data_IF_008147797108
#
_entry.id   IF_008147797108
#
_cell.length_a   1.000
_cell.length_b   1.000
_cell.length_c   1.000
_cell.angle_alpha   90.00
_cell.angle_beta   90.00
_cell.angle_gamma   90.00
#
_symmetry.space_group_name_H-M   'P 1'
#
loop_
_entity.id
_entity.type
_entity.pdbx_description
1 polymer ?
#
# COMPACT_ATOMS: atom_id res chain seq x y z
N UNK A 1 31.76 -13.53 -4.07
CA UNK A 1 30.73 -13.94 -3.13
C UNK A 1 30.11 -14.76 -3.89
N UNK A 2 29.19 -16.03 -3.54
CA UNK A 2 29.29 -17.19 -3.83
C UNK A 2 27.53 -16.86 -3.87
N UNK A 3 27.08 -16.61 -4.96
CA UNK A 3 25.34 -16.76 -4.91
C UNK A 3 24.58 -17.88 -5.46
N UNK A 4 24.21 -18.67 -4.09
CA UNK A 4 23.46 -20.03 -4.76
C UNK A 4 22.21 -19.54 -5.14
N UNK A 5 22.23 -20.08 -6.55
CA UNK A 5 21.17 -20.14 -7.62
C UNK A 5 19.84 -21.01 -7.16
N UNK A 6 18.53 -20.29 -6.67
CA UNK A 6 17.58 -21.47 -6.54
C UNK A 6 16.79 -22.25 -7.61
N UNK A 7 16.73 -23.05 -7.86
CA UNK A 7 16.55 -24.29 -8.89
C UNK A 7 14.78 -24.41 -8.61
N UNK A 8 14.17 -23.66 -9.70
CA UNK A 8 12.69 -23.91 -10.19
C UNK A 8 12.40 -25.32 -11.12
N UNK A 9 11.69 -26.36 -10.46
CA UNK A 9 11.32 -27.08 -11.38
C UNK A 9 10.07 -27.21 -11.56
N UNK A 10 9.59 -27.64 -13.57
CA UNK A 10 8.88 -27.84 -14.12
C UNK A 10 8.74 -29.07 -14.23
N UNK A 11 7.87 -30.11 -14.06
CA UNK A 11 7.63 -31.81 -13.81
C UNK A 11 6.67 -31.72 -15.53
N UNK A 12 7.41 -32.18 -16.79
CA UNK A 12 6.98 -32.86 -17.66
C UNK A 12 8.00 -34.20 -17.77
N UNK A 13 7.26 -35.56 -18.01
CA UNK A 13 8.11 -36.69 -18.09
C UNK A 13 8.91 -36.59 -19.04
N UNK A 14 10.03 -37.27 -18.80
CA UNK A 14 11.26 -37.71 -19.83
C UNK A 14 12.67 -37.01 -19.96
N UNK A 15 13.64 -37.66 -19.20
CA UNK A 15 14.70 -36.97 -19.14
C UNK A 15 15.06 -35.30 -18.78
N UNK A 16 15.30 -35.16 -17.57
CA UNK A 16 15.18 -33.59 -17.13
C UNK A 16 16.43 -33.01 -17.63
N UNK A 17 16.30 -32.43 -18.74
CA UNK A 17 17.64 -30.97 -19.03
C UNK A 17 17.40 -29.84 -18.16
N UNK A 18 18.50 -29.90 -17.03
CA UNK A 18 18.41 -29.17 -16.47
C UNK A 18 18.80 -27.12 -17.40
N UNK A 19 17.68 -26.82 -18.05
CA UNK A 19 17.87 -25.70 -18.75
C UNK A 19 18.47 -24.23 -17.33
N UNK A 20 19.51 -23.63 -17.21
CA UNK A 20 19.18 -22.62 -15.94
C UNK A 20 18.66 -21.44 -16.86
N UNK A 21 17.65 -20.78 -15.99
CA UNK A 21 17.22 -19.55 -16.79
C UNK A 21 17.79 -18.85 -17.24
N UNK A 22 18.28 -17.98 -18.31
CA UNK A 22 18.94 -16.75 -18.29
C UNK A 22 18.86 -15.52 -17.61
N UNK A 23 19.66 -14.72 -17.24
CA UNK A 23 19.39 -13.48 -16.04
C UNK A 23 18.40 -12.89 -16.86
N UNK A 24 17.98 -12.56 -17.90
CA UNK A 24 16.35 -11.64 -18.17
C UNK A 24 15.37 -12.45 -17.68
N UNK A 25 15.23 -13.59 -18.21
CA UNK A 25 14.00 -14.44 -17.10
C UNK A 25 13.80 -14.28 -16.10
N UNK A 26 14.79 -14.48 -15.32
CA UNK A 26 15.23 -14.37 -13.75
C UNK A 26 14.49 -13.02 -13.48
N UNK A 27 15.04 -11.65 -13.56
CA UNK A 27 14.54 -10.27 -13.71
C UNK A 27 13.26 -10.04 -14.41
N UNK A 28 13.02 -10.89 -15.14
CA UNK A 28 11.24 -10.52 -15.40
C UNK A 28 10.32 -11.67 -14.93
N UNK A 29 10.93 -12.40 -14.22
CA UNK A 29 10.08 -13.19 -13.57
C UNK A 29 9.93 -12.48 -12.06
N UNK A 30 10.94 -11.33 -11.65
CA UNK A 30 10.96 -10.95 -10.19
C UNK A 30 9.73 -10.14 -10.39
N UNK A 31 10.56 -9.14 -11.71
CA UNK A 31 9.29 -7.81 -12.10
C UNK A 31 8.24 -8.13 -11.53
N UNK A 32 7.19 -9.65 -12.46
CA UNK A 32 6.38 -9.94 -12.72
C UNK A 32 5.40 -10.39 -11.40
N UNK A 33 6.56 -10.82 -10.47
CA UNK A 33 5.86 -11.10 -9.36
C UNK A 33 5.88 -9.74 -7.81
N UNK A 34 7.34 -8.77 -8.34
CA UNK A 34 6.55 -7.70 -7.62
C UNK A 34 5.77 -6.85 -7.88
N UNK A 35 5.31 -6.76 -9.04
CA UNK A 35 3.96 -6.38 -10.29
C UNK A 35 2.58 -6.78 -9.43
N UNK A 36 2.51 -8.10 -9.03
CA UNK A 36 1.76 -8.18 -8.27
C UNK A 36 1.65 -8.66 -6.92
N UNK A 37 2.62 -7.94 -6.30
CA UNK A 37 2.66 -8.32 -4.53
C UNK A 37 1.89 -6.24 -4.85
N UNK A 38 3.20 -6.02 -5.66
CA UNK A 38 2.07 -4.08 -5.32
C UNK A 38 1.15 -3.57 -5.97
N UNK A 39 0.54 -4.60 -6.91
CA UNK A 39 -1.05 -4.28 -7.42
C UNK A 39 -1.81 -3.55 -6.69
N UNK A 40 -2.29 -3.66 -5.28
CA UNK A 40 -2.95 -2.24 -4.77
C UNK A 40 -2.63 -1.06 -4.94
N UNK A 41 -1.59 -0.78 -4.98
CA UNK A 41 -1.33 0.81 -6.16
C UNK A 41 -1.62 1.15 -7.57
N UNK A 42 -1.96 2.42 -7.76
CA UNK A 42 -2.35 3.00 -8.90
C UNK A 42 -3.46 2.73 -9.32
N UNK A 43 -4.30 3.16 -7.72
CA UNK A 43 -6.11 2.67 -8.02
C UNK A 43 -6.95 3.53 -7.40
N UNK A 44 -7.95 3.30 -7.64
CA UNK A 44 -8.86 4.66 -6.94
C UNK A 44 -9.50 2.96 -6.15
N UNK A 45 -10.01 3.18 -5.04
CA UNK A 45 -10.59 2.55 -4.04
C UNK A 45 -11.60 3.34 -3.36
N UNK A 46 -12.93 2.36 -3.35
CA UNK A 46 -13.94 2.93 -2.12
C UNK A 46 -13.27 2.83 -0.46
N UNK A 47 -13.01 3.81 0.30
CA UNK A 47 -11.81 3.82 1.39
C UNK A 47 -12.21 2.41 2.57
N UNK A 48 -13.39 1.41 2.17
CA UNK A 48 -13.92 0.72 3.24
C UNK A 48 -13.15 -0.71 2.61
N UNK A 49 -13.13 -0.85 1.31
CA UNK A 49 -12.07 -1.99 0.27
C UNK A 49 -10.70 -1.89 0.88
N UNK A 50 -10.03 -0.35 1.01
CA UNK A 50 -8.56 -0.02 1.40
C UNK A 50 -8.25 -0.51 2.48
N UNK A 51 -9.56 -0.02 3.60
CA UNK A 51 -9.48 -0.69 4.87
C UNK A 51 -9.09 -2.21 4.97
N UNK A 52 -9.87 -2.75 4.22
CA UNK A 52 -10.06 -4.04 4.53
C UNK A 52 -8.53 -5.07 3.99
N UNK A 53 -8.25 -4.42 2.73
CA UNK A 53 -6.65 -4.85 2.17
C UNK A 53 -5.34 -4.50 3.09
N UNK A 54 -6.03 -3.23 4.46
CA UNK A 54 -4.52 -2.92 5.48
C UNK A 54 -4.67 -3.67 6.47
N UNK A 55 -6.32 -4.53 6.87
CA UNK A 55 -6.91 -4.76 7.96
C UNK A 55 -5.85 -6.35 8.06
N UNK A 56 -6.17 -6.65 6.86
CA UNK A 56 -5.78 -8.32 6.52
C UNK A 56 -4.12 -7.99 5.87
N UNK A 57 -3.90 -6.97 5.92
CA UNK A 57 -2.29 -7.14 6.07
C UNK A 57 -1.34 -7.05 4.10
N UNK A 58 -2.41 -7.08 3.38
CA UNK A 58 -2.07 -7.29 2.07
C UNK A 58 -1.50 -6.07 1.29
N UNK A 59 -1.43 -5.09 1.84
CA UNK A 59 -0.65 -3.65 1.27
C UNK A 59 0.62 -4.04 1.98
N UNK A 60 1.40 -5.34 2.38
CA UNK A 60 2.95 -4.52 2.94
C UNK A 60 3.04 -6.05 3.29
N UNK A 61 4.80 -5.94 2.81
CA UNK A 61 5.25 -7.66 3.41
C UNK A 61 5.18 -7.86 4.93
N UNK A 62 5.80 -8.89 5.40
CA UNK A 62 6.24 -9.32 6.78
C UNK A 62 7.93 -8.20 7.40
N UNK A 63 8.08 -8.22 6.31
CA UNK A 63 9.78 -7.44 6.17
C UNK A 63 9.83 -6.00 5.42
N UNK A 64 10.42 -4.91 6.16
CA UNK A 64 10.22 -3.66 5.63
C UNK A 64 10.41 -3.81 3.86
N UNK A 65 10.09 -2.96 3.22
CA UNK A 65 10.03 -3.28 1.87
C UNK A 65 9.45 -2.07 1.01
N UNK A 66 10.36 -0.83 0.57
CA UNK A 66 10.20 0.37 0.10
C UNK A 66 9.11 0.66 -1.07
N UNK A 67 9.14 -0.86 -2.12
CA UNK A 67 8.39 -1.20 -3.03
C UNK A 67 6.92 -1.29 -2.47
N UNK A 68 6.79 -0.64 -1.29
CA UNK A 68 5.41 -1.21 -0.99
C UNK A 68 4.81 0.37 -0.16
N UNK A 69 6.06 1.28 -0.22
CA UNK A 69 5.42 2.53 0.32
C UNK A 69 4.35 3.30 -0.67
N UNK A 70 3.47 3.74 0.09
CA UNK A 70 2.23 4.32 -0.78
C UNK A 70 1.92 5.62 0.26
N UNK A 71 1.42 6.54 -0.51
CA UNK A 71 0.71 7.50 0.00
C UNK A 71 -1.36 7.73 -0.08
N UNK A 72 -1.76 7.69 0.65
CA UNK A 72 -3.22 8.01 0.20
C UNK A 72 -3.63 9.46 -0.02
N UNK A 73 -4.43 9.80 -1.37
CA UNK A 73 -4.82 10.67 -1.89
C UNK A 73 -6.44 10.97 -2.22
N UNK A 74 -7.48 12.22 -1.98
CA UNK A 74 -8.56 12.14 -2.48
C UNK A 74 -8.86 13.56 -2.73
N UNK A 75 -10.27 13.76 -2.31
CA UNK A 75 -10.34 15.03 -3.01
C UNK A 75 -10.67 15.75 -1.23
N UNK A 76 -10.02 17.01 -0.93
CA UNK A 76 -10.07 17.77 0.30
C UNK A 76 -10.90 18.99 0.30
N UNK A 77 -11.92 18.86 -0.79
CA UNK A 77 -12.87 19.81 -0.46
C UNK A 77 -13.72 19.27 1.08
N UNK A 78 -13.87 18.21 1.83
CA UNK A 78 -13.93 18.12 2.77
C UNK A 78 -12.96 18.14 4.13
N UNK A 79 -12.16 19.25 3.63
CA UNK A 79 -10.83 19.25 5.27
C UNK A 79 -10.08 18.28 5.58
N UNK A 80 -9.74 17.17 4.58
CA UNK A 80 -8.95 16.28 4.75
C UNK A 80 -9.81 14.70 5.61
N UNK A 81 -11.07 15.41 5.81
CA UNK A 81 -11.45 14.18 6.30
C UNK A 81 -12.14 12.95 5.27
N UNK A 82 -12.00 12.03 5.72
CA UNK A 82 -12.24 10.29 5.59
C UNK A 82 -14.08 10.58 5.64
N UNK A 83 -14.66 9.87 4.51
CA UNK A 83 -16.31 9.75 4.83
C UNK A 83 -16.63 8.18 4.02
N UNK A 84 -17.61 7.51 4.61
CA UNK A 84 -17.98 6.41 4.12
C UNK A 84 -18.66 6.84 2.36
N UNK A 85 -18.01 5.66 1.77
CA UNK A 85 -18.41 5.45 0.22
C UNK A 85 -17.35 6.64 -0.28
N UNK A 86 -15.93 7.23 0.10
CA UNK A 86 -15.39 8.17 -0.43
C UNK A 86 -14.32 7.28 -1.06
N UNK A 87 -13.79 7.82 -2.60
CA UNK A 87 -12.96 7.47 -3.10
C UNK A 87 -11.73 7.91 -3.08
N UNK A 88 -10.62 7.13 -2.77
CA UNK A 88 -9.49 7.62 -2.28
C UNK A 88 -8.60 6.87 -3.55
N UNK A 89 -7.30 7.63 -4.11
CA UNK A 89 -6.62 7.35 -4.81
C UNK A 89 -5.05 6.69 -3.93
N UNK A 90 -4.71 5.25 -3.96
CA UNK A 90 -3.03 4.88 -3.28
C UNK A 90 -2.78 4.84 -4.60
N UNK A 91 -1.62 5.82 -4.26
CA UNK A 91 -0.37 6.00 -5.14
C UNK A 91 0.85 5.55 -4.64
N UNK A 92 1.93 6.50 -5.63
CA UNK A 92 3.65 6.53 -4.77
C UNK A 92 3.44 7.62 -3.95
N UNK A 93 4.65 7.71 -2.84
CA UNK A 93 4.62 8.37 -2.35
C UNK A 93 5.50 10.15 -2.74
N UNK A 94 4.81 11.14 -2.22
CA UNK A 94 4.86 12.45 -2.52
C UNK A 94 6.86 12.47 -2.49
N UNK A 95 7.80 12.95 -3.51
CA UNK A 95 9.18 12.93 -3.22
C UNK A 95 9.53 14.40 -2.92
N UNK A 96 10.63 14.42 -2.77
CA UNK A 96 11.27 16.12 -2.24
C UNK A 96 12.19 15.91 -3.00
N UNK A 97 12.67 17.65 -3.78
CA UNK A 97 13.67 17.67 -4.09
C UNK A 97 14.65 18.33 -3.34
N UNK A 98 16.11 18.83 -3.53
CA UNK A 98 17.08 18.67 -2.80
C UNK A 98 16.72 20.49 -1.67
N UNK A 99 15.67 21.05 -2.41
CA UNK A 99 15.38 22.67 -1.72
C UNK A 99 14.09 22.28 -1.05
N UNK A 100 13.69 20.99 -0.77
CA UNK A 100 12.24 20.56 -0.09
C UNK A 100 10.98 21.09 -0.21
N UNK A 101 11.18 21.21 -1.84
CA UNK A 101 9.92 21.38 -2.63
C UNK A 101 9.08 20.21 -3.14
N UNK A 102 7.73 19.99 -2.71
CA UNK A 102 7.10 18.64 -3.07
C UNK A 102 6.82 18.16 -4.36
N UNK A 103 6.97 17.12 -4.75
CA UNK A 103 6.71 16.60 -6.10
C UNK A 103 5.98 15.66 -5.71
N UNK A 104 4.57 16.05 -6.28
CA UNK A 104 3.27 14.38 -6.59
C UNK A 104 3.29 14.09 -7.61
N UNK A 105 2.91 12.60 -7.46
CA UNK A 105 2.69 11.65 -8.53
C UNK A 105 1.97 12.69 -9.84
N UNK A 106 1.97 12.00 -10.97
CA UNK A 106 1.33 13.00 -12.40
C UNK A 106 -0.34 12.30 -12.24
N UNK A 107 -0.61 11.24 -11.45
CA UNK A 107 -1.74 10.81 -11.83
C UNK A 107 -2.66 11.66 -10.77
N UNK A 108 -1.89 12.25 -9.28
CA UNK A 108 -2.51 12.68 -8.45
C UNK A 108 -3.23 14.11 -8.87
N UNK A 109 -2.23 14.81 -9.56
CA UNK A 109 -1.94 16.04 -10.26
C UNK A 109 -2.86 16.77 -11.28
N UNK A 110 -2.79 15.27 -11.86
CA UNK A 110 -4.02 15.42 -12.99
C UNK A 110 -5.66 15.54 -12.82
N UNK A 111 -5.34 14.75 -11.61
CA UNK A 111 -7.11 14.33 -11.13
C UNK A 111 -7.39 15.67 -10.46
N UNK A 112 -6.30 16.49 -9.24
CA UNK A 112 -6.42 17.57 -8.84
C UNK A 112 -6.67 17.09 -7.42
N UNK A 113 -6.04 15.78 -7.19
CA UNK A 113 -6.11 14.85 -5.58
C UNK A 113 -5.51 15.91 -4.70
N UNK A 114 -5.34 16.05 -3.56
CA UNK A 114 -4.58 16.11 -2.32
C UNK A 114 -3.84 15.28 -1.78
N UNK A 115 -2.57 15.22 -0.80
CA UNK A 115 -2.47 14.25 0.13
C UNK A 115 -3.07 14.07 1.29
N UNK A 116 -3.62 12.98 1.44
CA UNK A 116 -4.84 12.64 3.03
C UNK A 116 -3.61 11.75 3.92
N UNK A 117 -2.95 10.80 3.27
CA UNK A 117 -2.46 9.96 4.73
C UNK A 117 -1.14 9.20 4.21
N UNK A 118 0.12 9.11 4.78
CA UNK A 118 1.03 8.43 4.53
C UNK A 118 0.57 7.04 5.01
N UNK A 119 1.07 5.42 4.39
CA UNK A 119 1.11 3.93 4.75
C UNK A 119 1.51 4.38 6.04
N UNK A 120 2.42 4.75 6.73
CA UNK A 120 2.53 4.53 8.04
C UNK A 120 1.81 4.90 9.09
N UNK A 121 1.30 6.14 8.90
CA UNK A 121 -0.19 6.67 9.62
C UNK A 121 -1.28 5.62 9.25
N UNK A 122 -1.79 5.73 8.04
CA UNK A 122 -2.31 4.87 7.86
C UNK A 122 -2.86 3.54 8.35
N UNK A 123 -1.79 2.75 7.98
CA UNK A 123 -1.81 1.32 8.76
C UNK A 123 -1.66 1.53 10.44
N UNK A 124 -1.17 2.21 11.04
CA UNK A 124 -0.96 2.30 12.68
C UNK A 124 -2.37 2.60 12.83
N UNK A 125 -3.21 3.62 12.60
CA UNK A 125 -4.63 3.63 12.70
C UNK A 125 -5.20 2.71 12.75
N UNK A 126 -5.36 1.56 11.73
CA UNK A 126 -6.14 0.84 11.41
C UNK A 126 -5.79 -0.66 12.20
N UNK A 127 -4.06 -0.35 12.92
CA UNK A 127 -3.36 -1.58 13.30
C UNK A 127 -4.21 -1.33 14.76
N UNK A 128 -4.39 -0.27 15.20
CA UNK A 128 -4.18 -0.18 16.77
C UNK A 128 -5.76 -0.29 16.92
N UNK A 129 -7.01 0.49 16.10
CA UNK A 129 -8.21 -0.12 15.95
C UNK A 129 -8.60 -1.02 16.09
N UNK A 130 -7.70 -2.21 15.17
CA UNK A 130 -8.31 -3.57 15.14
C UNK A 130 -7.61 -4.38 16.34
N UNK A 131 -6.66 -3.64 16.77
CA UNK A 131 -6.11 -4.21 18.25
C UNK A 131 -6.71 -3.95 19.55
N UNK A 132 -7.46 -3.13 19.63
CA UNK A 132 -8.49 -2.66 20.36
C UNK A 132 -9.86 -3.28 20.37
N UNK A 133 -10.40 -3.92 19.28
CA UNK A 133 -11.36 -4.54 18.61
C UNK A 133 -11.62 -5.49 17.78
N UNK A 134 -10.97 -6.16 17.51
CA UNK A 134 -10.92 -7.34 16.44
C UNK A 134 -12.29 -7.31 15.53
N UNK A 135 -13.04 -6.60 15.97
CA UNK A 135 -14.76 -6.76 15.14
C UNK A 135 -14.92 -5.57 14.78
N UNK A 136 -13.95 -4.48 14.95
CA UNK A 136 -14.19 -2.84 14.51
C UNK A 136 -14.99 -2.74 12.96
N UNK A 137 -15.84 -2.01 13.01
CA UNK A 137 -16.49 -1.61 11.72
C UNK A 137 -15.55 -0.49 11.07
N UNK A 138 -15.99 -0.25 9.21
CA UNK A 138 -15.23 0.70 8.47
C UNK A 138 -15.51 1.98 9.34
N UNK A 139 -16.47 1.85 9.70
CA UNK A 139 -17.62 3.43 9.84
C UNK A 139 -16.11 4.01 11.20
N UNK A 140 -16.18 3.10 12.09
CA UNK A 140 -15.35 2.93 13.56
C UNK A 140 -14.29 3.44 12.92
N UNK A 141 -13.52 2.60 12.02
CA UNK A 141 -12.31 2.98 11.57
C UNK A 141 -12.06 4.05 10.91
N UNK A 142 -12.71 4.43 10.29
CA UNK A 142 -13.18 6.01 9.41
C UNK A 142 -12.91 7.51 10.27
N UNK A 143 -13.71 7.15 11.63
CA UNK A 143 -13.97 8.02 12.83
C UNK A 143 -12.27 8.03 13.16
N UNK A 144 -11.60 6.86 14.10
CA UNK A 144 -10.26 6.52 14.02
C UNK A 144 -9.20 7.37 13.24
N UNK A 145 -9.42 7.27 11.93
CA UNK A 145 -8.99 8.00 10.79
C UNK A 145 -8.77 9.62 10.56
N UNK A 146 -10.20 10.21 11.22
CA UNK A 146 -10.40 11.26 11.27
C UNK A 146 -10.14 12.14 12.78
N UNK A 147 -9.89 11.31 13.74
CA UNK A 147 -9.60 11.98 14.39
C UNK A 147 -8.24 12.24 14.77
N UNK A 148 -7.32 11.01 14.28
CA UNK A 148 -5.50 11.14 14.11
C UNK A 148 -5.75 12.08 13.21
N UNK A 149 -6.49 12.93 12.10
CA UNK A 149 -6.10 14.17 11.04
C UNK A 149 -5.95 15.04 12.20
N UNK A 150 -6.96 15.37 12.98
CA UNK A 150 -7.20 16.62 13.30
C UNK A 150 -6.49 16.89 15.06
N UNK A 151 -6.30 15.78 15.72
CA UNK A 151 -5.52 15.37 17.10
C UNK A 151 -4.07 15.28 16.98
N UNK A 152 -3.74 14.47 15.64
CA UNK A 152 -2.29 13.49 15.69
C UNK A 152 -2.07 12.83 16.98
N UNK A 153 -3.18 12.15 17.27
CA UNK A 153 -3.56 11.44 18.52
C UNK A 153 -4.35 10.05 18.34
N UNK A 154 -4.10 9.06 18.71
CA UNK A 154 -5.28 7.48 19.17
C UNK A 154 -6.38 8.43 19.72
N UNK A 155 -7.43 7.64 18.59
CA UNK A 155 -9.08 7.24 19.29
C UNK A 155 -8.68 5.99 20.15
N UNK A 156 -9.33 6.11 21.93
CA UNK A 156 -9.39 5.08 22.16
C UNK A 156 -11.38 4.33 22.17
N UNK A 157 -10.88 3.53 21.63
CA UNK A 157 -12.91 2.60 21.30
C UNK A 157 -12.66 1.76 22.23
N UNK A 158 -13.75 2.22 23.37
CA UNK A 158 -14.46 1.65 24.58
C UNK A 158 -15.71 1.16 24.29
#
# INVERSE_FOLDING_TARGET
>A
MSTTRGLAATRTGGREKWAAASPEDWENSINRMLSKMTAFKHKIYKIENFIDIVKNKQDRPFSYDPDFNYNIYGDDRSGGDFHSNMDIYVGDTVEFTDDGEEIYPDAVLSQGLSFLYSCENFQAVVDLALSQDSGVSHEKIIECLNYYNEYDDFLDIN
#
